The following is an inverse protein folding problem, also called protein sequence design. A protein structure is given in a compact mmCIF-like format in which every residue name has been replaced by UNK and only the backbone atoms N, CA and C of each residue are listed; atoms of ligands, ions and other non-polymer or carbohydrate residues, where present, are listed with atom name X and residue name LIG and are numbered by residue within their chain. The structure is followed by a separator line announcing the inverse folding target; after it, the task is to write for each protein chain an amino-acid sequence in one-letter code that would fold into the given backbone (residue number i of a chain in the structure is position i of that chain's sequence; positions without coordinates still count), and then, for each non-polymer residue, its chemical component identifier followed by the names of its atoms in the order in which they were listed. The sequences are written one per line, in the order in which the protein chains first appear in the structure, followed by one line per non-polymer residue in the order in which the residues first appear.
data_IF_433575135088
#
_entry.id   IF_433575135088
#
_cell.length_a   1.000
_cell.length_b   1.000
_cell.length_c   1.000
_cell.angle_alpha   90.00
_cell.angle_beta   90.00
_cell.angle_gamma   90.00
#
_symmetry.space_group_name_H-M   'P 1'
#
loop_
_entity.id
_entity.type
_entity.pdbx_description
1 polymer ?
#
# COMPACT_ATOMS: atom_id res chain seq x y z
N UNK A 1 27.13 25.55 6.85
CA UNK A 1 26.68 24.52 7.54
C UNK A 1 25.79 23.94 6.27
N UNK A 2 26.16 22.63 5.58
CA UNK A 2 24.96 22.13 5.04
C UNK A 2 23.50 21.78 6.09
N UNK A 3 22.72 22.01 5.03
CA UNK A 3 21.35 22.09 6.02
C UNK A 3 20.84 20.13 6.01
N UNK A 4 20.81 20.46 7.36
CA UNK A 4 20.65 18.56 7.52
C UNK A 4 19.16 18.07 6.88
N UNK A 5 19.16 17.30 6.25
CA UNK A 5 17.89 16.58 5.55
C UNK A 5 16.65 16.30 6.22
N UNK A 6 15.84 16.76 6.36
CA UNK A 6 14.59 16.70 6.76
C UNK A 6 13.28 15.88 6.04
N UNK A 7 12.72 14.94 7.27
CA UNK A 7 11.67 14.12 6.18
C UNK A 7 10.70 14.32 6.98
N UNK A 8 9.49 13.46 7.33
CA UNK A 8 8.50 12.91 7.90
C UNK A 8 8.51 11.10 7.39
N UNK A 9 9.16 10.93 6.59
CA UNK A 9 8.96 9.57 5.76
C UNK A 9 10.81 9.15 5.98
N UNK A 10 10.83 8.27 6.41
CA UNK A 10 12.47 7.51 6.40
C UNK A 10 12.16 6.25 6.21
N UNK A 11 13.45 5.34 5.37
CA UNK A 11 13.61 3.90 5.28
C UNK A 11 14.95 3.82 5.94
N UNK A 12 14.96 2.14 6.63
CA UNK A 12 15.75 1.38 7.38
C UNK A 12 16.06 0.07 6.70
N UNK A 13 17.19 -0.43 6.91
CA UNK A 13 17.65 -1.89 7.03
C UNK A 13 17.43 -2.29 8.51
N UNK A 14 17.27 -3.65 8.66
CA UNK A 14 17.02 -4.45 9.33
C UNK A 14 17.49 -6.23 8.93
N UNK A 15 18.90 -5.63 9.61
CA UNK A 15 19.32 -7.40 9.43
C UNK A 15 19.19 -8.44 10.32
N UNK A 16 18.73 -9.50 9.78
CA UNK A 16 18.10 -10.68 10.45
C UNK A 16 19.24 -10.93 11.79
N UNK A 17 20.02 -10.96 11.46
CA UNK A 17 21.47 -11.11 12.09
C UNK A 17 21.69 -10.40 13.45
N UNK A 18 21.54 -8.78 13.38
CA UNK A 18 21.58 -8.32 14.31
C UNK A 18 20.50 -7.95 15.03
N UNK A 19 19.39 -7.84 14.61
CA UNK A 19 17.55 -7.42 14.91
C UNK A 19 17.74 -8.13 16.34
N UNK A 20 16.51 -6.98 17.15
CA UNK A 20 16.19 -7.78 18.72
C UNK A 20 15.55 -8.85 18.09
N UNK A 21 15.17 -10.33 18.78
CA UNK A 21 14.26 -11.01 18.44
C UNK A 21 12.79 -10.28 19.05
N UNK A 22 12.49 -9.21 19.43
CA UNK A 22 10.88 -8.90 19.86
C UNK A 22 11.09 -7.20 18.73
N UNK A 23 11.83 -7.16 18.02
CA UNK A 23 12.04 -6.03 17.16
C UNK A 23 10.48 -5.54 16.87
N UNK A 24 9.43 -6.17 16.42
CA UNK A 24 8.20 -5.48 16.13
C UNK A 24 7.91 -5.06 17.75
N UNK A 25 7.75 -5.68 19.05
CA UNK A 25 7.46 -5.08 19.87
C UNK A 25 8.03 -3.90 20.38
N UNK A 26 9.22 -3.92 19.72
CA UNK A 26 10.06 -2.17 20.28
C UNK A 26 9.57 -1.72 19.06
N UNK A 27 9.10 -1.87 18.32
CA UNK A 27 8.65 -0.74 16.71
C UNK A 27 6.99 -0.27 17.68
N UNK A 28 6.76 -1.41 18.18
CA UNK A 28 5.51 -0.70 18.87
C UNK A 28 5.23 -0.02 19.75
N UNK A 29 6.27 -0.15 20.69
CA UNK A 29 6.94 0.88 21.41
C UNK A 29 7.45 2.37 21.60
N UNK A 30 7.37 2.22 19.62
CA UNK A 30 7.94 3.48 19.57
C UNK A 30 6.95 4.43 19.32
N UNK A 31 5.29 3.87 18.94
CA UNK A 31 4.17 4.55 19.07
C UNK A 31 4.19 5.52 18.04
N UNK A 32 5.10 4.71 16.42
CA UNK A 32 5.70 5.45 15.36
C UNK A 32 4.81 4.19 14.14
N UNK A 33 4.06 5.04 13.15
CA UNK A 33 3.48 4.45 12.31
C UNK A 33 4.71 3.83 11.30
N UNK A 34 4.82 2.09 10.92
CA UNK A 34 5.94 1.75 10.17
C UNK A 34 5.61 0.69 9.30
N UNK A 35 6.06 0.24 8.36
CA UNK A 35 6.17 -0.67 7.26
C UNK A 35 7.65 -1.73 7.36
N UNK A 36 6.95 -3.04 7.22
CA UNK A 36 8.50 -3.63 7.13
C UNK A 36 8.23 -4.61 5.90
N UNK A 37 8.93 -4.79 5.16
CA UNK A 37 9.06 -5.91 3.97
C UNK A 37 9.11 -7.31 4.41
N UNK A 38 8.70 -8.48 3.50
CA UNK A 38 9.47 -9.63 3.98
C UNK A 38 10.36 -9.47 4.26
N UNK A 39 10.94 -10.55 4.64
CA UNK A 39 12.71 -10.98 5.27
C UNK A 39 12.99 -11.29 3.61
N UNK A 40 13.86 -10.34 2.64
CA UNK A 40 14.84 -10.01 1.31
C UNK A 40 15.93 -11.14 2.32
N UNK A 41 15.45 -12.83 1.93
CA UNK A 41 16.84 -13.39 2.39
C UNK A 41 17.15 -14.40 0.96
N UNK A 42 16.51 -13.98 -0.22
CA UNK A 42 17.04 -14.49 -1.63
C UNK A 42 17.72 -13.36 -2.93
N UNK A 43 17.66 -12.46 -1.75
CA UNK A 43 18.44 -10.88 -2.91
C UNK A 43 20.05 -11.57 -3.40
N UNK A 44 20.19 -11.43 -4.78
CA UNK A 44 21.70 -12.10 -5.02
C UNK A 44 22.56 -10.28 -5.24
N UNK A 45 23.84 -10.74 -5.02
CA UNK A 45 24.72 -9.60 -5.16
C UNK A 45 25.00 -9.85 -7.11
N UNK A 46 24.77 -8.67 -7.53
CA UNK A 46 25.51 -9.13 -8.72
C UNK A 46 26.51 -8.96 -9.29
N UNK A 47 27.58 -8.56 -8.28
CA UNK A 47 28.51 -8.35 -8.38
C UNK A 47 29.78 -9.32 -7.64
N UNK A 48 28.74 -10.10 -6.87
CA UNK A 48 29.73 -11.29 -6.36
C UNK A 48 29.12 -12.54 -6.79
N UNK A 49 27.67 -12.60 -7.23
CA UNK A 49 26.70 -13.79 -7.36
C UNK A 49 26.63 -14.46 -5.62
N UNK A 50 26.68 -13.97 -4.83
CA UNK A 50 26.34 -14.74 -3.59
C UNK A 50 25.06 -13.84 -3.17
N UNK A 51 24.52 -14.41 -2.22
CA UNK A 51 23.60 -13.60 -1.46
C UNK A 51 23.49 -13.33 -0.31
N UNK A 52 22.92 -11.90 -0.75
CA UNK A 52 22.73 -11.36 0.70
C UNK A 52 22.59 -11.42 1.86
N UNK A 53 23.18 -10.77 2.65
CA UNK A 53 22.39 -11.27 4.06
C UNK A 53 21.03 -10.48 4.23
N UNK A 54 20.28 -11.86 5.13
CA UNK A 54 18.63 -11.50 5.05
C UNK A 54 18.39 -10.63 6.29
N UNK A 55 17.47 -9.39 5.33
CA UNK A 55 17.67 -8.02 5.71
C UNK A 55 15.85 -7.68 5.85
N UNK A 56 14.97 -7.26 6.41
CA UNK A 56 13.92 -6.23 6.01
C UNK A 56 14.36 -4.65 5.36
N UNK A 57 13.37 -4.23 4.07
CA UNK A 57 12.98 -2.87 4.46
C UNK A 57 12.02 -2.41 5.61
N UNK A 58 12.33 -1.56 6.49
CA UNK A 58 11.59 -0.60 6.94
C UNK A 58 11.42 0.76 6.70
N UNK A 59 10.05 1.16 7.09
CA UNK A 59 10.17 2.62 6.62
C UNK A 59 9.02 2.89 8.16
N UNK A 60 9.50 4.56 8.30
CA UNK A 60 8.75 4.68 9.39
C UNK A 60 7.88 6.92 8.77
N UNK A 61 6.97 6.79 9.73
CA UNK A 61 5.77 7.65 9.38
C UNK A 61 5.86 8.65 10.41
N UNK A 62 6.35 9.68 10.17
CA UNK A 62 6.27 10.37 11.59
C UNK A 62 5.25 11.75 10.81
N UNK A 63 4.78 12.28 11.93
CA UNK A 63 3.33 13.73 11.77
C UNK A 63 4.25 14.80 12.01
N UNK A 64 5.72 14.65 12.27
CA UNK A 64 6.71 16.26 11.81
C UNK A 64 7.46 15.72 11.36
N UNK A 65 8.45 16.68 10.58
CA UNK A 65 9.78 16.41 10.18
C UNK A 65 10.58 16.16 11.09
N UNK A 66 10.99 15.09 11.13
CA UNK A 66 12.73 14.67 11.71
C UNK A 66 13.76 14.89 10.52
N UNK A 67 14.80 14.83 11.19
CA UNK A 67 16.35 15.19 10.82
C UNK A 67 16.79 13.55 10.63
N UNK A 68 18.02 13.38 9.40
CA UNK A 68 18.65 12.39 9.66
C UNK A 68 19.57 11.61 10.96
N UNK A 69 19.63 12.26 11.48
CA UNK A 69 20.53 12.19 12.73
C UNK A 69 19.79 11.32 13.83
N UNK A 70 18.36 12.55 13.67
CA UNK A 70 17.90 11.72 14.78
C UNK A 70 16.80 10.44 14.42
N UNK A 71 16.63 9.93 13.35
CA UNK A 71 16.24 8.96 12.73
C UNK A 71 16.95 7.92 12.85
N UNK A 72 18.25 7.93 12.41
CA UNK A 72 19.77 7.08 12.28
C UNK A 72 19.55 6.60 13.93
N UNK A 73 19.72 7.60 14.98
CA UNK A 73 20.24 7.18 16.60
C UNK A 73 19.08 6.47 16.73
N UNK A 74 17.69 6.70 16.67
CA UNK A 74 16.49 5.84 16.81
C UNK A 74 16.90 4.44 16.64
N UNK A 75 16.63 4.44 15.29
CA UNK A 75 16.35 2.98 14.54
C UNK A 75 17.92 2.21 15.04
N UNK A 76 18.85 2.79 15.05
CA UNK A 76 20.55 2.06 15.60
C UNK A 76 20.24 1.65 16.68
N UNK A 77 19.86 2.78 17.93
CA UNK A 77 19.85 2.72 19.55
C UNK A 77 19.10 1.42 19.58
N UNK A 78 17.59 1.45 19.07
CA UNK A 78 16.84 0.21 19.80
C UNK A 78 16.39 -0.98 18.79
N UNK A 79 16.80 -0.85 17.10
CA UNK A 79 16.39 -2.13 16.42
C UNK A 79 17.90 -2.43 15.84
N UNK A 80 18.97 -1.86 16.46
CA UNK A 80 20.51 -2.82 15.85
C UNK A 80 20.53 -2.50 14.41
N UNK A 81 20.48 -1.60 13.65
CA UNK A 81 20.00 -1.27 12.36
C UNK A 81 21.82 -0.55 12.13
N UNK A 82 22.05 -0.58 10.80
CA UNK A 82 22.80 0.19 10.14
C UNK A 82 22.62 1.90 10.51
N UNK A 83 23.58 2.66 10.58
CA UNK A 83 23.05 3.89 10.98
C UNK A 83 22.42 4.65 9.74
N UNK A 84 22.49 3.94 8.62
CA UNK A 84 21.94 4.43 7.36
C UNK A 84 20.62 4.47 7.06
N UNK A 85 20.02 6.01 6.83
CA UNK A 85 18.61 6.12 7.07
C UNK A 85 18.62 6.90 5.44
N UNK A 86 17.38 6.57 4.63
CA UNK A 86 16.83 7.27 3.64
C UNK A 86 15.65 8.24 3.54
N UNK A 87 15.31 9.01 2.75
CA UNK A 87 14.31 10.19 2.85
C UNK A 87 13.81 8.87 1.94
N UNK A 88 12.54 9.02 2.02
CA UNK A 88 10.68 7.92 1.31
C UNK A 88 10.75 9.18 0.25
N UNK A 89 10.91 8.96 -1.16
CA UNK A 89 10.16 10.20 -1.96
C UNK A 89 9.45 9.96 -1.97
N UNK A 90 9.15 8.37 -2.62
CA UNK A 90 7.54 8.33 -3.02
C UNK A 90 7.47 7.07 -2.09
N UNK A 91 6.30 7.00 -1.56
CA UNK A 91 5.52 5.74 -0.67
C UNK A 91 5.57 4.66 -1.46
N UNK A 92 4.63 4.97 -2.93
CA UNK A 92 4.18 3.81 -3.50
C UNK A 92 5.75 3.50 -4.39
N UNK A 93 6.65 3.59 -4.85
CA UNK A 93 7.89 3.43 -5.18
C UNK A 93 8.40 2.69 -3.63
N UNK A 94 8.49 2.90 -3.26
CA UNK A 94 8.86 2.29 -1.78
C UNK A 94 8.10 1.16 -1.74
N UNK A 95 7.30 1.13 -1.85
CA UNK A 95 6.20 -0.05 -1.76
C UNK A 95 6.67 -1.16 -2.70
N UNK A 96 6.14 -0.63 -4.35
CA UNK A 96 6.99 -1.66 -4.99
C UNK A 96 8.04 -2.21 -5.06
N UNK A 97 9.02 -1.62 -4.60
CA UNK A 97 10.28 -1.76 -4.03
C UNK A 97 10.23 -3.12 -2.75
N UNK A 98 9.87 -2.99 -1.51
CA UNK A 98 9.46 -3.61 -0.78
C UNK A 98 9.04 -5.41 -1.23
N UNK A 99 8.59 -5.52 -2.40
CA UNK A 99 8.26 -6.86 -2.94
C UNK A 99 8.98 -7.13 -4.10
N UNK A 100 9.66 -6.53 -4.62
CA UNK A 100 10.15 -6.35 -6.10
C UNK A 100 9.46 -6.71 -7.05
N UNK A 101 8.05 -5.74 -6.85
CA UNK A 101 6.75 -6.36 -8.09
C UNK A 101 7.21 -5.79 -9.73
N UNK A 102 8.69 -4.75 -9.81
CA UNK A 102 8.27 -4.39 -11.00
C UNK A 102 9.66 -4.62 -11.72
N UNK A 103 10.42 -5.10 -10.52
CA UNK A 103 11.53 -5.84 -11.23
C UNK A 103 12.32 -7.44 -11.77
N UNK A 104 12.04 -7.50 -13.05
CA UNK A 104 11.91 -8.90 -13.09
C UNK A 104 12.85 -9.46 -12.61
N UNK A 105 14.19 -8.91 -12.64
CA UNK A 105 15.58 -9.31 -12.79
C UNK A 105 15.69 -9.99 -11.28
N UNK A 106 14.75 -9.58 -10.04
CA UNK A 106 15.26 -10.00 -8.92
C UNK A 106 14.05 -10.60 -8.05
N UNK A 107 14.06 -11.47 -7.12
CA UNK A 107 13.59 -12.52 -6.61
C UNK A 107 11.73 -11.35 -5.85
N UNK A 108 10.46 -11.71 -6.25
CA UNK A 108 9.37 -11.58 -6.01
C UNK A 108 9.12 -11.79 -4.72
N UNK A 109 8.51 -11.14 -3.61
CA UNK A 109 8.03 -11.44 -2.10
C UNK A 109 6.53 -11.19 -2.33
N UNK A 110 5.66 -11.86 -1.27
CA UNK A 110 4.74 -11.82 -1.22
C UNK A 110 4.42 -10.94 -0.22
N UNK A 111 2.86 -10.13 -1.09
CA UNK A 111 2.66 -9.02 -0.55
C UNK A 111 2.07 -9.17 1.24
N UNK A 112 1.27 -10.02 1.02
CA UNK A 112 1.34 -10.68 2.64
C UNK A 112 1.88 -10.81 3.46
N UNK A 113 3.09 -11.07 3.49
CA UNK A 113 4.31 -11.35 4.26
C UNK A 113 4.48 -9.77 4.89
N UNK A 114 4.13 -8.65 4.24
CA UNK A 114 4.40 -7.06 5.14
C UNK A 114 4.01 -7.12 6.47
N UNK A 115 4.52 -6.52 7.35
CA UNK A 115 4.37 -6.20 8.65
C UNK A 115 4.18 -4.69 8.62
N UNK A 116 3.31 -4.40 9.67
CA UNK A 116 2.71 -2.97 9.53
C UNK A 116 2.18 -2.87 11.26
N UNK A 117 2.43 -1.58 11.71
CA UNK A 117 1.79 -1.59 13.14
C UNK A 117 1.78 0.09 13.50
N UNK A 118 1.41 0.43 14.53
CA UNK A 118 0.98 2.27 14.56
C UNK A 118 -0.05 2.74 14.30
N UNK A 119 -0.94 2.05 13.96
CA UNK A 119 -2.19 2.77 13.13
C UNK A 119 -1.72 3.03 11.90
N UNK A 120 -0.80 2.61 11.16
CA UNK A 120 -0.56 2.44 9.18
C UNK A 120 -1.72 1.28 9.12
N UNK A 121 -2.09 1.92 8.21
CA UNK A 121 -3.67 1.65 7.34
C UNK A 121 -2.84 0.50 6.07
N UNK A 122 -2.48 -0.15 5.98
CA UNK A 122 -1.63 -1.05 5.40
C UNK A 122 -2.46 -1.01 3.92
N UNK A 123 -3.60 -1.43 4.16
CA UNK A 123 -5.10 -1.96 3.21
C UNK A 123 -5.13 -0.59 2.05
N UNK A 124 -5.71 0.24 3.11
CA UNK A 124 -6.17 1.86 2.56
C UNK A 124 -4.57 2.38 1.65
N UNK A 125 -3.44 1.78 2.28
CA UNK A 125 -2.32 2.39 1.20
C UNK A 125 -1.88 1.56 0.01
N UNK A 126 -2.28 0.28 0.51
CA UNK A 126 -2.17 -0.59 -0.96
C UNK A 126 -3.27 -0.36 -1.81
N UNK A 127 -4.51 0.01 -1.89
CA UNK A 127 -5.29 0.56 -2.48
C UNK A 127 -5.61 1.56 -3.32
N UNK A 128 -5.02 2.92 -2.39
CA UNK A 128 -4.50 4.15 -2.42
C UNK A 128 -3.69 4.15 -3.78
N UNK A 129 -2.58 3.33 -3.51
CA UNK A 129 -1.36 3.51 -4.43
C UNK A 129 -1.61 2.68 -5.76
N UNK A 130 -2.60 1.53 -5.96
CA UNK A 130 -3.10 0.82 -7.07
C UNK A 130 -4.33 1.16 -7.51
N UNK A 131 -4.38 2.37 -7.71
CA UNK A 131 -5.78 3.00 -8.20
C UNK A 131 -6.28 2.62 -9.24
N UNK A 132 -5.97 2.17 -9.98
CA UNK A 132 -6.72 1.24 -11.17
C UNK A 132 -6.87 0.46 -11.35
N UNK A 133 -6.07 -0.48 -10.29
CA UNK A 133 -7.15 -2.06 -10.12
C UNK A 133 -8.27 -1.80 -9.04
N UNK A 134 -8.30 -1.09 -8.42
CA UNK A 134 -9.38 -0.41 -7.64
C UNK A 134 -10.69 0.14 -8.31
N UNK A 135 -9.93 1.11 -9.13
CA UNK A 135 -11.31 1.47 -9.85
C UNK A 135 -12.13 0.43 -11.13
N UNK A 136 -11.32 -0.56 -11.17
CA UNK A 136 -12.01 -1.48 -11.92
C UNK A 136 -12.78 -2.54 -11.06
N UNK A 137 -12.68 -2.92 -9.90
CA UNK A 137 -13.08 -3.67 -8.74
C UNK A 137 -14.20 -3.17 -8.70
N UNK A 138 -14.24 -2.13 -8.34
CA UNK A 138 -15.29 -1.19 -8.14
C UNK A 138 -16.67 -0.94 -9.50
N UNK A 139 -15.79 -0.85 -10.61
CA UNK A 139 -16.72 -0.91 -11.86
C UNK A 139 -17.35 -2.32 -11.91
N UNK A 140 -16.27 -3.20 -12.09
CA UNK A 140 -17.15 -4.50 -12.14
C UNK A 140 -17.79 -5.09 -11.31
N UNK A 141 -17.86 -4.61 -10.05
CA UNK A 141 -18.78 -4.35 -8.02
C UNK A 141 -20.18 -3.82 -9.41
N UNK A 142 -20.07 -2.74 -9.34
CA UNK A 142 -21.27 -2.17 -10.58
C UNK A 142 -22.04 -2.51 -12.02
N UNK A 143 -21.10 -3.34 -12.61
CA UNK A 143 -21.59 -3.45 -13.49
C UNK A 143 -22.24 -5.34 -13.03
N UNK A 144 -21.58 -6.13 -12.39
CA UNK A 144 -21.83 -7.59 -11.95
C UNK A 144 -23.59 -7.20 -11.26
N UNK A 145 -23.40 -6.51 -10.22
CA UNK A 145 -24.71 -6.23 -9.23
C UNK A 145 -25.42 -5.25 -9.78
N UNK A 146 -25.08 -4.84 -11.36
CA UNK A 146 -26.23 -4.05 -11.96
C UNK A 146 -26.78 -2.71 -11.30
N UNK A 147 -25.78 -2.17 -10.63
CA UNK A 147 -25.78 -1.03 -9.66
C UNK A 147 -26.11 0.45 -10.56
N UNK A 148 -27.60 1.08 -10.29
CA UNK A 148 -27.81 2.20 -11.33
C UNK A 148 -27.79 3.42 -9.83
N UNK A 149 -27.79 3.32 -8.75
CA UNK A 149 -27.98 4.04 -7.92
C UNK A 149 -26.58 4.33 -6.90
N UNK A 150 -26.12 5.22 -6.60
CA UNK A 150 -24.80 5.66 -5.18
C UNK A 150 -24.87 5.34 -4.15
N UNK A 151 -26.44 5.04 -3.45
CA UNK A 151 -27.00 4.43 -2.17
C UNK A 151 -26.50 3.11 -2.24
N UNK A 152 -27.03 2.31 -3.51
CA UNK A 152 -27.22 0.71 -3.36
C UNK A 152 -25.50 0.65 -3.68
N UNK A 153 -24.32 1.22 -4.11
CA UNK A 153 -23.17 1.01 -4.29
C UNK A 153 -22.70 0.74 -2.75
N UNK A 154 -23.09 2.45 -1.89
CA UNK A 154 -22.48 2.71 -0.92
C UNK A 154 -22.77 1.55 0.28
N UNK A 155 -24.22 0.86 0.29
CA UNK A 155 -24.93 0.24 0.92
C UNK A 155 -23.67 -1.02 0.63
N UNK A 156 -23.42 -1.69 -0.24
CA UNK A 156 -23.14 -2.78 -0.57
C UNK A 156 -21.56 -3.11 -0.13
N UNK A 157 -20.80 -1.53 -0.58
CA UNK A 157 -19.60 -1.56 0.83
C UNK A 157 -19.51 -1.73 2.16
N UNK A 158 -20.75 -1.27 2.69
CA UNK A 158 -20.71 -0.71 3.87
C UNK A 158 -20.79 -2.23 4.60
N UNK A 159 -21.20 -3.19 4.02
CA UNK A 159 -22.37 -4.68 4.37
C UNK A 159 -20.43 -5.28 4.01
N UNK A 160 -20.17 -5.17 3.02
CA UNK A 160 -19.01 -7.21 2.29
C UNK A 160 -17.76 -5.87 2.56
N UNK A 161 -17.54 -5.10 2.31
CA UNK A 161 -16.01 -4.61 2.48
C UNK A 161 -16.33 -2.94 2.79
N UNK A 162 -15.85 -2.96 4.20
CA UNK A 162 -15.84 -1.30 4.89
C UNK A 162 -14.64 -0.75 4.04
N UNK A 163 -13.51 -1.67 3.54
CA UNK A 163 -12.64 -0.90 3.20
C UNK A 163 -12.86 -0.52 1.79
N UNK A 164 -13.36 -0.52 1.12
CA UNK A 164 -13.95 -0.36 -0.54
C UNK A 164 -15.04 0.94 -0.36
N UNK A 165 -15.66 1.26 1.34
CA UNK A 165 -16.19 2.34 1.14
C UNK A 165 -15.81 3.29 1.59
N UNK A 166 -14.50 3.30 2.06
CA UNK A 166 -13.63 4.91 2.15
C UNK A 166 -13.05 5.00 0.62
N UNK A 167 -13.07 4.66 0.13
CA UNK A 167 -12.29 4.65 -1.07
C UNK A 167 -13.55 5.27 -2.50
N UNK A 168 -14.93 4.79 -2.29
CA UNK A 168 -15.70 5.03 -3.20
C UNK A 168 -15.91 6.62 -2.66
N UNK A 169 -15.88 6.76 -1.64
CA UNK A 169 -16.29 8.03 -0.70
C UNK A 169 -15.07 9.00 -1.29
N UNK A 170 -13.74 8.96 -1.44
CA UNK A 170 -12.51 9.18 -2.10
C UNK A 170 -13.07 10.16 -3.39
N UNK A 171 -13.59 9.01 -4.00
CA UNK A 171 -13.82 8.90 -5.76
C UNK A 171 -15.18 9.49 -6.21
N UNK A 172 -16.10 9.72 -4.90
CA UNK A 172 -17.51 9.86 -5.59
C UNK A 172 -17.94 9.92 -6.67
N UNK A 173 -17.31 11.74 -7.13
CA UNK A 173 -17.50 12.06 -8.49
C UNK A 173 -17.75 11.47 -9.48
N UNK A 174 -16.41 10.74 -9.47
CA UNK A 174 -16.27 9.82 -10.42
C UNK A 174 -17.89 8.61 -10.57
N UNK A 175 -17.72 7.78 -9.25
CA UNK A 175 -18.80 6.63 -9.71
C UNK A 175 -20.35 7.46 -9.63
N UNK A 176 -20.58 8.74 -9.31
CA UNK A 176 -21.63 9.19 -8.82
C UNK A 176 -22.10 9.25 -10.86
N UNK A 177 -21.25 10.03 -11.68
CA UNK A 177 -21.11 9.98 -12.67
C UNK A 177 -21.02 8.64 -13.73
N UNK A 178 -20.54 8.01 -13.32
CA UNK A 178 -20.28 6.62 -14.27
C UNK A 178 -21.64 6.00 -13.73
N UNK A 179 -22.77 5.74 -12.80
CA UNK A 179 -24.02 5.24 -12.55
C UNK A 179 -24.93 5.91 -13.10
N UNK A 180 -24.86 7.41 -12.98
CA UNK A 180 -25.42 8.31 -13.90
C UNK A 180 -25.75 7.81 -15.60
N UNK A 181 -24.58 7.72 -15.71
CA UNK A 181 -24.13 7.26 -17.06
C UNK A 181 -25.19 6.04 -17.47
N UNK A 182 -24.81 5.24 -16.95
CA UNK A 182 -25.91 3.40 -16.76
C UNK A 182 -27.28 3.44 -16.89
N UNK A 183 -27.06 4.37 -15.95
CA UNK A 183 -28.94 4.83 -15.76
C UNK A 183 -29.49 5.12 -16.90
N UNK A 184 -28.72 6.24 -17.43
CA UNK A 184 -29.41 6.58 -18.96
C UNK A 184 -28.59 6.33 -20.47
N UNK A 185 -28.53 4.98 -19.87
CA UNK A 185 -28.05 4.07 -21.47
C UNK A 185 -29.14 3.84 -22.07
N UNK A 186 -29.27 3.97 -22.76
CA UNK A 186 -30.24 3.92 -23.82
C UNK A 186 -30.38 2.30 -24.92
N UNK A 187 -29.47 2.32 -25.03
CA UNK A 187 -28.89 0.64 -25.78
C UNK A 187 -29.10 -0.16 -24.91
N UNK A 188 -29.01 -0.15 -23.86
CA UNK A 188 -29.41 -1.28 -22.91
C UNK A 188 -31.22 -1.13 -22.45
N UNK A 189 -31.64 -0.05 -22.92
CA UNK A 189 -32.84 -0.30 -22.86
C UNK A 189 -33.52 -1.01 -24.10
N UNK A 190 -32.85 -0.49 -25.37
CA UNK A 190 -32.93 -1.35 -26.43
C UNK A 190 -33.44 -2.78 -26.67
N UNK A 191 -31.83 -3.20 -26.01
CA UNK A 191 -31.58 -4.27 -26.14
C UNK A 191 -32.74 -5.31 -24.90
N UNK A 192 -33.07 -5.12 -23.92
CA UNK A 192 -33.80 -5.41 -23.11
C UNK A 192 -35.62 -5.37 -23.27
N UNK A 193 -35.57 -4.60 -24.39
CA UNK A 193 -36.89 -4.26 -24.82
C UNK A 193 -36.95 -5.23 -26.45
N UNK A 194 -36.31 -5.44 -26.71
CA UNK A 194 -36.03 -6.55 -27.89
C UNK A 194 -35.86 -7.75 -27.46
N UNK A 195 -35.24 -7.84 -26.51
CA UNK A 195 -35.23 -9.29 -25.76
C UNK A 195 -36.76 -9.97 -25.19
N UNK A 196 -37.52 -8.97 -24.82
CA UNK A 196 -38.98 -9.20 -24.11
C UNK A 196 -39.87 -9.44 -25.32
N UNK A 197 -39.96 -8.86 -26.36
CA UNK A 197 -40.24 -9.26 -27.87
C UNK A 197 -40.43 -10.41 -29.02
N UNK A 198 -39.22 -11.39 -28.46
CA UNK A 198 -38.92 -12.16 -28.95
C UNK A 198 -39.02 -13.63 -27.94
N UNK A 199 -39.66 -13.25 -26.96
CA UNK A 199 -40.55 -14.60 -26.02
C UNK A 199 -41.36 -14.97 -26.40
#
# INVERSE_FOLDING_TARGET
MAKEKRSNKWAFLLYQESAPKNYLDILEDMHIPFVLSPWHDKDINKETGEFKKAHKHGALYFDSLKSYSQVSELVTKHLNTPAHVEVIMSPKGMYDYFTHAENPEKTLYDINDIESGCGFDLDKFLITNNSDEFLTLVIDIIEEHNFLEFNSLVHYARTENPKLLSLIMDKTYFFAKYLDSRRYDKNKKEEEHASHFTR
#
